data_IF_987674929570
#
_entry.id   IF_987674929570
#
_cell.length_a   1.000
_cell.length_b   1.000
_cell.length_c   1.000
_cell.angle_alpha   90.00
_cell.angle_beta   90.00
_cell.angle_gamma   90.00
#
_symmetry.space_group_name_H-M   'P 1'
#
loop_
_entity.id
_entity.type
_entity.pdbx_description
1 polymer ?
#
# COMPACT_ATOMS: atom_id res chain seq x y z
N UNK A 1 -20.22 6.50 3.79
CA UNK A 1 -19.73 6.34 1.91
C UNK A 1 -21.41 5.95 1.68
N UNK A 2 -21.86 6.99 1.11
CA UNK A 2 -23.25 7.28 0.97
C UNK A 2 -23.42 7.74 -0.44
N UNK A 3 -23.16 6.49 -1.60
CA UNK A 3 -23.73 6.99 -3.05
C UNK A 3 -25.16 7.37 -3.40
N UNK A 4 -25.62 7.62 -4.63
CA UNK A 4 -27.05 8.15 -5.02
C UNK A 4 -27.54 6.94 -6.35
N UNK A 5 -26.27 7.03 -7.10
CA UNK A 5 -26.78 6.53 -8.24
C UNK A 5 -26.03 5.06 -8.82
N UNK A 6 -24.75 5.45 -8.44
CA UNK A 6 -23.63 4.47 -8.82
C UNK A 6 -22.55 4.15 -7.96
N UNK A 7 -21.95 3.41 -7.10
CA UNK A 7 -20.39 2.72 -6.25
C UNK A 7 -19.71 4.05 -7.25
N UNK A 8 -18.49 4.51 -6.27
CA UNK A 8 -18.08 5.19 -6.69
C UNK A 8 -16.66 5.30 -5.97
N UNK A 9 -14.95 5.68 -6.85
CA UNK A 9 -14.13 5.70 -5.60
C UNK A 9 -13.75 7.75 -5.56
N UNK A 10 -14.01 7.90 -3.81
CA UNK A 10 -13.66 9.01 -3.82
C UNK A 10 -12.29 9.41 -4.21
N UNK A 11 -11.98 10.80 -4.23
CA UNK A 11 -10.54 11.13 -4.36
C UNK A 11 -9.61 10.92 -2.90
N UNK A 12 -10.42 11.32 -2.04
CA UNK A 12 -9.85 11.36 -0.77
C UNK A 12 -9.32 9.99 -0.18
N UNK A 13 -9.81 8.81 -1.17
CA UNK A 13 -9.42 7.13 -1.22
C UNK A 13 -8.36 6.93 -2.27
N UNK A 14 -8.46 7.64 -3.28
CA UNK A 14 -7.90 7.38 -4.64
C UNK A 14 -6.18 8.02 -4.29
N UNK A 15 -6.30 9.13 -3.57
CA UNK A 15 -5.17 10.16 -3.47
C UNK A 15 -4.55 10.19 -2.30
N UNK A 16 -4.99 9.58 -1.27
CA UNK A 16 -4.75 9.43 0.13
C UNK A 16 -4.75 8.29 0.65
N UNK A 17 -6.24 8.00 0.93
CA UNK A 17 -6.19 6.73 2.45
C UNK A 17 -5.37 5.87 1.58
N UNK A 18 -5.80 5.09 0.59
CA UNK A 18 -5.46 4.03 -0.58
C UNK A 18 -4.16 3.56 -0.87
N UNK A 19 -2.89 5.07 -0.65
CA UNK A 19 -2.11 5.11 -1.19
C UNK A 19 -1.51 4.78 0.26
N UNK A 20 -1.41 4.19 1.85
CA UNK A 20 -1.26 3.80 2.51
C UNK A 20 0.35 2.81 2.58
N UNK A 21 -0.41 2.00 1.32
CA UNK A 21 0.82 0.81 1.03
C UNK A 21 2.22 1.39 0.84
N UNK A 22 2.01 2.63 0.51
CA UNK A 22 3.37 2.97 0.39
C UNK A 22 4.57 2.89 1.19
N UNK A 23 4.13 3.37 2.43
CA UNK A 23 4.81 3.26 3.71
C UNK A 23 5.30 1.74 4.15
N UNK A 24 4.47 0.65 3.30
CA UNK A 24 4.77 -0.75 3.33
C UNK A 24 5.96 -1.31 2.40
N UNK A 25 6.26 -0.50 1.39
CA UNK A 25 7.26 -1.09 0.77
C UNK A 25 8.58 -1.32 1.35
N UNK A 26 9.38 -2.15 1.25
CA UNK A 26 10.68 -2.62 1.96
C UNK A 26 11.74 -2.03 0.78
N UNK A 27 12.47 -1.94 1.24
CA UNK A 27 13.88 -1.49 0.13
C UNK A 27 14.77 -2.71 -0.41
N UNK A 28 14.54 -3.80 0.30
CA UNK A 28 15.01 -4.55 -0.73
C UNK A 28 14.21 -6.23 -0.28
N UNK A 29 14.01 -6.99 -1.16
CA UNK A 29 13.23 -8.40 -0.73
C UNK A 29 13.70 -9.71 -1.24
N UNK A 30 14.17 -10.81 -0.51
CA UNK A 30 14.55 -11.96 -0.79
C UNK A 30 13.04 -12.68 -1.79
N UNK A 31 13.31 -12.79 -3.13
CA UNK A 31 12.31 -13.29 -3.88
C UNK A 31 12.50 -14.79 -4.39
N UNK A 32 13.37 -15.58 -3.75
CA UNK A 32 13.96 -16.90 -4.21
C UNK A 32 15.23 -17.35 -3.47
N UNK A 33 15.51 -18.66 -4.01
CA UNK A 33 16.60 -18.86 -3.32
C UNK A 33 18.13 -19.17 -4.52
N UNK A 34 17.42 -18.35 -5.60
CA UNK A 34 18.57 -18.05 -6.53
C UNK A 34 19.15 -17.06 -7.02
N UNK A 35 18.60 -15.70 -7.27
CA UNK A 35 18.46 -14.68 -7.25
C UNK A 35 19.47 -14.08 -6.00
N UNK A 36 20.71 -14.06 -6.76
CA UNK A 36 21.93 -13.00 -5.72
C UNK A 36 22.54 -11.67 -6.74
N UNK A 37 21.97 -10.75 -6.33
CA UNK A 37 22.72 -9.48 -6.21
C UNK A 37 24.36 -9.33 -5.08
N UNK A 38 24.93 -8.94 -5.93
CA UNK A 38 26.57 -9.15 -5.74
C UNK A 38 26.71 -9.60 -4.02
N UNK A 39 26.13 -11.23 -4.47
CA UNK A 39 26.29 -12.48 -3.69
C UNK A 39 25.31 -12.45 -2.10
N UNK A 40 24.34 -11.34 -2.23
CA UNK A 40 22.92 -11.35 -1.71
C UNK A 40 21.72 -11.47 -2.26
N UNK A 41 20.90 -12.61 -1.48
CA UNK A 41 19.70 -12.86 -1.87
C UNK A 41 18.64 -11.47 -1.65
N UNK A 42 19.16 -10.55 -0.75
CA UNK A 42 18.22 -9.72 -0.45
C UNK A 42 18.02 -8.43 -1.56
N UNK A 43 17.31 -8.66 -2.83
CA UNK A 43 17.49 -7.65 -3.72
C UNK A 43 17.19 -6.37 -3.43
N UNK A 44 17.85 -5.36 -3.69
CA UNK A 44 17.06 -3.85 -3.77
C UNK A 44 16.23 -3.62 -4.75
N UNK A 45 14.89 -2.95 -4.20
CA UNK A 45 13.78 -2.42 -4.94
C UNK A 45 13.75 -2.08 -6.27
N UNK A 46 14.62 -0.71 -6.25
CA UNK A 46 14.99 0.10 -7.60
C UNK A 46 16.51 0.16 -7.44
N UNK A 47 17.38 -0.05 -8.68
CA UNK A 47 18.51 0.35 -8.77
C UNK A 47 18.60 1.47 -9.94
N UNK A 48 19.03 2.64 -10.03
CA UNK A 48 19.01 3.46 -11.34
C UNK A 48 19.89 2.91 -12.58
N UNK A 49 21.13 2.68 -11.92
CA UNK A 49 22.23 1.84 -12.76
C UNK A 49 21.87 0.57 -13.86
N UNK A 50 20.72 -0.13 -12.74
CA UNK A 50 20.35 -1.60 -13.33
C UNK A 50 19.27 -0.71 -14.89
N UNK A 51 18.73 0.50 -14.53
CA UNK A 51 17.49 0.72 -15.41
C UNK A 51 17.90 0.77 -17.49
N UNK A 52 16.78 -0.36 -17.49
CA UNK A 52 17.10 -0.47 -19.56
C UNK A 52 17.98 -1.70 -19.41
N UNK A 53 18.38 -2.59 -18.33
CA UNK A 53 19.53 -3.89 -18.56
C UNK A 53 17.61 -4.73 -18.41
N UNK A 54 18.09 -6.20 -20.03
CA UNK A 54 16.98 -6.62 -19.96
C UNK A 54 16.65 -7.68 -18.36
N UNK A 55 18.19 -8.14 -17.86
CA UNK A 55 17.88 -9.15 -16.26
C UNK A 55 18.75 -7.98 -15.67
N UNK A 56 17.94 -6.69 -14.95
CA UNK A 56 18.95 -5.95 -14.07
C UNK A 56 19.33 -6.77 -12.52
N UNK A 57 20.11 -6.10 -11.84
CA UNK A 57 20.20 -7.02 -10.78
C UNK A 57 19.35 -6.02 -9.35
N UNK A 58 18.15 -5.50 -9.96
CA UNK A 58 17.35 -5.33 -9.16
C UNK A 58 16.07 -6.06 -9.31
N UNK A 59 14.83 -5.47 -8.43
CA UNK A 59 13.18 -5.91 -8.55
C UNK A 59 13.13 -5.11 -9.41
N UNK A 60 13.30 -4.07 -10.02
CA UNK A 60 12.72 -3.13 -11.51
C UNK A 60 11.88 -3.93 -12.81
N UNK A 61 11.08 -3.67 -13.09
CA UNK A 61 10.53 -4.50 -14.03
C UNK A 61 10.92 -3.80 -15.34
N UNK A 62 10.25 -4.18 -16.39
CA UNK A 62 10.46 -3.92 -18.00
C UNK A 62 11.60 -4.84 -18.65
N UNK A 63 12.11 -5.64 -17.91
CA UNK A 63 12.71 -6.61 -18.57
C UNK A 63 12.42 -7.59 -18.85
N UNK A 64 12.82 -8.68 -19.00
CA UNK A 64 12.76 -10.33 -19.41
C UNK A 64 12.28 -11.05 -18.08
N UNK A 65 11.40 -11.49 -17.50
CA UNK A 65 11.05 -12.83 -17.01
C UNK A 65 12.21 -13.88 -17.15
N UNK A 66 13.59 -13.87 -15.93
CA UNK A 66 14.69 -14.50 -16.54
C UNK A 66 14.04 -15.51 -14.88
N UNK A 67 14.91 -16.56 -15.45
CA UNK A 67 14.85 -18.17 -14.17
C UNK A 67 14.92 -17.94 -12.91
N UNK A 68 16.04 -16.75 -12.35
CA UNK A 68 16.34 -16.28 -11.48
C UNK A 68 15.76 -15.50 -10.49
N UNK A 69 13.91 -14.88 -11.79
CA UNK A 69 13.10 -14.22 -10.74
C UNK A 69 11.99 -15.03 -10.88
N UNK A 70 11.69 -16.43 -10.58
CA UNK A 70 10.43 -16.76 -10.52
C UNK A 70 10.10 -16.85 -8.52
N UNK A 71 8.91 -16.33 -8.69
CA UNK A 71 8.99 -15.65 -6.85
C UNK A 71 8.58 -16.93 -6.01
N UNK A 72 9.34 -17.36 -5.64
CA UNK A 72 8.66 -18.46 -4.08
C UNK A 72 7.91 -17.53 -3.13
N UNK A 73 6.55 -18.01 -3.51
CA UNK A 73 5.12 -17.26 -2.38
C UNK A 73 5.73 -17.81 -0.95
N UNK A 74 6.22 -18.62 -0.39
CA UNK A 74 6.79 -18.70 0.87
C UNK A 74 7.74 -18.08 1.37
N UNK A 75 7.96 -16.79 0.78
CA UNK A 75 8.61 -15.66 0.96
C UNK A 75 7.75 -14.15 1.26
N UNK A 76 6.74 -14.28 0.56
CA UNK A 76 5.48 -13.11 0.43
C UNK A 76 4.56 -13.32 1.26
N UNK A 77 4.19 -14.48 1.47
CA UNK A 77 3.09 -15.20 2.09
C UNK A 77 3.53 -16.28 3.46
N UNK A 78 2.55 -16.61 4.80
CA UNK A 78 2.65 -17.27 5.89
C UNK A 78 2.05 -18.36 5.34
N UNK A 79 2.63 -19.31 4.56
CA UNK A 79 2.27 -20.85 4.88
C UNK A 79 2.40 -21.64 5.37
N UNK A 80 2.70 -21.22 7.00
CA UNK A 80 3.22 -21.75 8.41
C UNK A 80 4.98 -22.36 7.85
N UNK A 81 5.22 -22.02 7.25
CA UNK A 81 7.17 -22.39 7.67
C UNK A 81 7.84 -21.42 7.73
N UNK A 82 7.46 -20.24 8.22
CA UNK A 82 8.10 -19.38 9.07
C UNK A 82 9.31 -18.32 8.26
N UNK A 83 9.37 -18.80 6.63
CA UNK A 83 10.04 -17.72 5.95
C UNK A 83 9.47 -16.93 4.97
N UNK A 84 8.41 -16.46 5.72
CA UNK A 84 7.74 -14.85 5.26
C UNK A 84 8.02 -13.84 5.60
N UNK A 85 8.40 -13.19 4.28
CA UNK A 85 8.60 -11.54 5.14
C UNK A 85 7.95 -10.78 5.08
N UNK A 86 7.71 -9.74 6.46
CA UNK A 86 6.36 -8.72 7.03
C UNK A 86 7.12 -7.65 5.74
N UNK A 87 5.64 -6.97 5.49
CA UNK A 87 6.26 -5.87 5.19
C UNK A 87 6.84 -4.59 5.81
N UNK A 88 6.86 -3.63 5.55
CA UNK A 88 7.31 -2.32 6.41
C UNK A 88 6.31 -1.60 7.42
N UNK A 89 6.48 -1.08 8.52
CA UNK A 89 5.22 -0.83 9.05
C UNK A 89 4.50 0.44 8.00
N UNK A 90 3.12 0.90 8.24
CA UNK A 90 2.70 1.62 8.45
C UNK A 90 2.47 2.98 9.23
N UNK A 91 3.82 4.00 8.38
CA UNK A 91 4.30 5.02 9.08
C UNK A 91 4.84 5.91 8.07
N UNK A 92 5.52 6.91 8.65
CA UNK A 92 5.76 8.67 7.94
C UNK A 92 6.98 8.28 7.52
N UNK A 93 7.60 7.09 7.48
CA UNK A 93 9.09 6.71 6.85
C UNK A 93 8.77 5.89 5.90
N UNK A 94 9.31 6.29 4.59
CA UNK A 94 9.77 5.55 3.68
C UNK A 94 10.74 4.69 3.04
N UNK A 95 10.92 3.33 2.51
CA UNK A 95 11.90 3.00 1.66
C UNK A 95 13.00 4.06 0.72
N UNK A 96 14.23 3.99 0.98
CA UNK A 96 14.98 5.31 -0.05
C UNK A 96 14.89 4.72 -1.42
N UNK A 97 14.37 3.60 -1.66
CA UNK A 97 14.36 3.26 -3.45
C UNK A 97 12.81 4.37 -4.03
N UNK A 98 12.36 4.46 -2.80
CA UNK A 98 11.01 5.58 -3.22
C UNK A 98 11.31 6.95 -3.54
N UNK A 99 12.14 7.29 -3.01
CA UNK A 99 12.51 9.06 -3.30
C UNK A 99 13.24 9.04 -4.47
N UNK A 100 13.88 7.74 -5.23
CA UNK A 100 14.46 8.28 -6.78
C UNK A 100 13.69 6.99 -7.26
N UNK A 101 12.57 7.38 -7.95
CA UNK A 101 12.14 6.04 -9.09
C UNK A 101 12.75 6.20 -10.51
N UNK A 102 12.93 5.35 -10.95
CA UNK A 102 14.18 5.07 -12.01
C UNK A 102 13.25 5.03 -13.54
N UNK A 103 12.13 4.85 -13.26
CA UNK A 103 11.15 5.09 -14.65
C UNK A 103 10.69 5.81 -14.66
N UNK A 104 10.98 7.13 -14.07
CA UNK A 104 10.05 8.58 -14.11
C UNK A 104 11.33 9.24 -14.52
N UNK A 105 11.56 9.86 -16.12
CA UNK A 105 12.38 9.89 -17.09
C UNK A 105 12.07 11.22 -18.03
N UNK A 106 11.27 11.85 -17.85
CA UNK A 106 11.42 13.21 -18.45
C UNK A 106 12.29 14.52 -17.63
N UNK A 107 13.36 14.94 -18.04
CA UNK A 107 14.06 16.31 -18.05
C UNK A 107 12.92 17.10 -17.26
N UNK A 108 13.43 17.13 -15.67
CA UNK A 108 12.05 18.40 -14.50
C UNK A 108 11.47 17.49 -13.92
N UNK A 109 10.87 15.92 -14.07
CA UNK A 109 9.89 15.42 -13.31
C UNK A 109 10.32 14.86 -11.92
N UNK A 110 9.34 15.33 -11.33
CA UNK A 110 9.25 14.55 -9.71
C UNK A 110 9.94 13.12 -9.56
N UNK A 111 11.23 13.23 -9.22
CA UNK A 111 11.24 11.56 -9.42
C UNK A 111 10.43 10.64 -7.61
N UNK A 112 10.83 11.61 -6.41
CA UNK A 112 9.93 11.21 -5.46
C UNK A 112 8.77 10.66 -5.01
N UNK A 113 8.51 9.54 -5.24
CA UNK A 113 6.85 9.16 -4.80
C UNK A 113 6.34 9.82 -3.71
N UNK A 114 6.72 9.86 -2.47
CA UNK A 114 6.31 10.56 -1.57
C UNK A 114 5.94 12.47 -2.11
N UNK A 115 6.90 12.84 -2.47
CA UNK A 115 6.78 14.34 -3.45
C UNK A 115 5.74 14.25 -4.29
N UNK A 116 5.95 13.51 -4.98
CA UNK A 116 4.63 12.74 -6.12
C UNK A 116 2.88 12.89 -5.87
N UNK A 117 3.08 12.05 -4.30
CA UNK A 117 1.75 12.25 -4.05
C UNK A 117 1.39 12.98 -3.11
N UNK A 118 2.18 13.99 -2.12
CA UNK A 118 1.55 15.04 -1.48
C UNK A 118 1.47 16.16 -2.93
N UNK A 119 2.43 16.41 -3.98
CA UNK A 119 1.95 17.42 -5.26
C UNK A 119 0.70 16.82 -5.62
N UNK A 120 0.47 15.58 -5.99
CA UNK A 120 -1.35 15.20 -6.46
C UNK A 120 -2.27 15.89 -5.22
N UNK A 121 -2.28 14.87 -4.30
CA UNK A 121 -3.11 15.32 -3.18
C UNK A 121 -3.28 16.87 -3.08
N UNK A 122 -2.42 17.80 -3.21
CA UNK A 122 -2.46 19.64 -3.29
C UNK A 122 -3.42 19.53 -4.96
N UNK A 123 -2.68 19.55 -5.91
CA UNK A 123 -3.47 19.24 -7.19
C UNK A 123 -5.37 19.15 -6.92
N UNK A 124 -5.20 17.86 -6.34
CA UNK A 124 -6.91 17.64 -6.48
C UNK A 124 -7.49 18.54 -5.38
N UNK A 125 -6.95 19.67 -4.38
CA UNK A 125 -7.39 19.55 -3.64
C UNK A 125 -7.80 19.11 -2.19
N UNK A 126 -7.53 18.33 -2.37
CA UNK A 126 -7.48 17.48 -0.57
C UNK A 126 -7.57 17.94 0.68
N UNK A 127 -8.82 18.16 1.44
CA UNK A 127 -8.49 18.83 2.81
C UNK A 127 -7.80 18.25 3.69
N UNK A 128 -7.07 18.70 4.83
CA UNK A 128 -6.21 18.79 5.64
C UNK A 128 -6.57 17.28 6.39
N UNK A 129 -5.40 16.74 7.22
CA UNK A 129 -6.22 15.17 8.07
C UNK A 129 -7.55 15.64 9.29
N UNK A 130 -6.64 16.40 9.96
CA UNK A 130 -7.81 17.47 10.74
C UNK A 130 -8.95 17.51 10.00
N UNK A 131 -9.08 18.53 9.11
CA UNK A 131 -10.48 18.73 8.46
C UNK A 131 -11.46 17.35 8.28
N UNK A 132 -10.66 16.05 7.51
CA UNK A 132 -10.98 15.04 7.36
C UNK A 132 -11.85 14.27 8.89
N UNK A 133 -10.80 14.12 9.50
CA UNK A 133 -11.25 13.62 10.96
C UNK A 133 -12.47 14.44 11.37
N UNK A 134 -12.75 15.48 11.69
CA UNK A 134 -13.79 16.06 12.01
C UNK A 134 -14.95 15.92 11.33
N UNK A 135 -15.18 16.02 9.70
CA UNK A 135 -15.93 15.98 9.40
C UNK A 135 -16.59 14.42 9.01
N UNK A 136 -15.49 13.29 9.54
CA UNK A 136 -15.96 11.82 9.79
C UNK A 136 -16.32 11.47 11.28
N UNK A 137 -16.43 12.37 12.09
CA UNK A 137 -16.60 12.78 13.65
C UNK A 137 -15.46 11.91 14.43
N UNK A 138 -14.20 11.79 13.69
CA UNK A 138 -12.97 11.23 14.39
C UNK A 138 -12.21 11.97 15.14
N UNK A 139 -11.38 11.94 16.28
CA UNK A 139 -11.08 12.75 17.22
C UNK A 139 -9.54 13.31 16.32
N UNK A 140 -9.27 14.33 15.96
CA UNK A 140 -8.32 14.54 15.05
C UNK A 140 -6.68 14.19 16.10
N UNK A 141 -5.70 13.76 15.65
CA UNK A 141 -4.23 13.94 16.50
C UNK A 141 -4.20 14.95 17.47
N UNK A 142 -3.35 14.93 17.99
CA UNK A 142 -3.18 16.01 18.78
C UNK A 142 -1.68 16.67 17.98
N UNK A 143 -2.16 17.97 18.31
CA UNK A 143 -0.31 18.33 18.06
C UNK A 143 0.99 17.74 18.00
N UNK A 144 1.26 17.73 19.43
CA UNK A 144 2.35 16.75 19.71
C UNK A 144 2.42 15.49 19.22
N UNK A 145 1.57 15.28 18.27
CA UNK A 145 2.37 13.64 17.39
C UNK A 145 2.60 14.25 15.73
N UNK A 146 2.40 15.64 15.54
CA UNK A 146 2.75 16.28 14.47
C UNK A 146 3.53 17.47 15.01
N UNK A 147 4.49 17.39 16.05
CA UNK A 147 5.29 18.56 15.80
C UNK A 147 6.60 18.37 15.17
N UNK A 148 6.90 17.24 14.40
CA UNK A 148 8.58 17.52 13.71
C UNK A 148 7.71 17.99 12.38
N UNK A 149 6.24 18.54 11.64
CA UNK A 149 6.62 18.83 10.75
C UNK A 149 5.53 20.32 10.74
N UNK A 150 6.10 20.95 12.46
CA UNK A 150 5.17 22.25 12.90
C UNK A 150 5.92 23.35 12.19
N UNK A 151 7.32 23.33 12.04
CA UNK A 151 8.05 24.31 11.36
C UNK A 151 7.60 24.31 9.40
N UNK A 152 6.99 23.34 9.10
CA UNK A 152 6.06 23.76 7.95
C UNK A 152 4.45 24.28 7.90
N UNK A 153 4.06 24.87 9.05
CA UNK A 153 2.78 24.74 9.43
C UNK A 153 1.89 23.71 9.23
N UNK A 154 2.54 22.19 9.11
CA UNK A 154 1.37 21.13 9.14
C UNK A 154 1.02 20.66 10.44
N UNK A 155 1.36 20.83 11.28
CA UNK A 155 0.91 20.52 12.65
C UNK A 155 -0.49 20.80 13.11
N UNK A 156 -0.89 21.80 12.02
CA UNK A 156 -2.76 22.42 11.80
C UNK A 156 -3.48 21.60 10.66
N UNK A 157 -3.07 21.82 9.76
CA UNK A 157 -3.32 21.76 8.67
C UNK A 157 -2.42 20.33 7.72
N UNK A 158 -2.48 19.04 8.66
CA UNK A 158 -1.90 18.19 7.70
C UNK A 158 -1.97 17.39 6.78
N UNK A 159 -1.45 17.50 5.32
CA UNK A 159 -2.00 16.73 4.16
C UNK A 159 -2.41 15.20 4.34
N UNK A 160 -3.40 15.01 3.45
CA UNK A 160 -3.88 14.07 4.41
C UNK A 160 -3.55 12.44 4.26
N UNK A 161 -2.65 12.13 3.60
CA UNK A 161 -1.88 10.88 3.34
C UNK A 161 -0.66 10.94 4.74
N UNK A 162 -0.27 11.99 4.38
CA UNK A 162 0.50 12.20 5.56
C UNK A 162 -0.22 11.99 7.12
N UNK A 163 -0.73 12.64 6.83
CA UNK A 163 -1.84 12.34 8.15
C UNK A 163 -2.38 11.15 8.41
N UNK A 164 -2.39 10.34 7.72
CA UNK A 164 -3.42 8.69 7.87
C UNK A 164 -2.25 7.92 7.79
N UNK A 165 -1.11 8.41 7.62
CA UNK A 165 0.27 7.40 8.17
C UNK A 165 0.77 7.90 9.15
N UNK A 166 0.60 9.22 9.28
CA UNK A 166 0.76 9.59 11.48
C UNK A 166 -0.32 8.60 12.69
N UNK A 167 -1.37 8.67 11.88
CA UNK A 167 -2.43 8.06 12.20
C UNK A 167 -2.20 6.71 13.12
N UNK A 168 -1.73 5.62 11.84
CA UNK A 168 -1.65 4.39 11.85
C UNK A 168 0.16 4.22 12.80
N UNK A 169 0.70 5.31 12.86
CA UNK A 169 1.73 5.51 13.35
C UNK A 169 1.64 5.35 14.83
N UNK A 170 1.21 6.79 15.17
CA UNK A 170 0.72 7.01 16.41
C UNK A 170 -0.27 5.83 17.08
N UNK A 171 -1.62 5.59 16.53
CA UNK A 171 -2.49 4.87 17.82
C UNK A 171 -2.53 3.46 17.11
N UNK A 172 -1.71 2.91 16.06
CA UNK A 172 -1.75 1.32 16.33
C UNK A 172 -0.57 0.48 16.04
N UNK A 173 0.94 1.71 16.28
CA UNK A 173 2.10 1.33 16.03
C UNK A 173 2.16 0.84 14.55
N UNK A 174 1.65 1.90 13.66
CA UNK A 174 1.65 1.34 12.27
C UNK A 174 1.55 -0.37 11.41
N UNK A 175 1.30 -1.19 12.12
CA UNK A 175 0.39 -2.76 12.44
C UNK A 175 -0.80 -2.72 11.26
N UNK A 176 -1.40 -1.55 11.56
CA UNK A 176 -2.68 -1.10 10.81
C UNK A 176 -3.17 0.31 10.35
N UNK A 177 -4.43 0.58 10.04
CA UNK A 177 -4.62 1.81 9.83
C UNK A 177 -5.09 2.70 11.06
N UNK A 178 -4.95 3.70 11.09
CA UNK A 178 -5.52 4.47 12.48
C UNK A 178 -7.33 4.63 12.09
N UNK A 179 -8.17 4.96 13.02
CA UNK A 179 -9.89 5.12 13.07
C UNK A 179 -9.87 5.76 11.56
N UNK A 180 -9.27 6.90 11.31
CA UNK A 180 -9.93 7.77 10.08
C UNK A 180 -9.36 6.68 8.61
N UNK A 181 -8.15 6.87 8.87
CA UNK A 181 -7.58 6.30 7.75
C UNK A 181 -8.19 4.69 6.96
N UNK A 182 -8.67 3.78 8.06
CA UNK A 182 -9.38 2.43 8.13
C UNK A 182 -10.56 2.47 7.86
N UNK A 183 -11.68 3.55 8.51
CA UNK A 183 -12.91 4.07 8.15
C UNK A 183 -13.18 4.07 6.80
N UNK A 184 -12.01 5.00 6.15
CA UNK A 184 -12.16 5.39 4.80
C UNK A 184 -11.75 4.64 4.17
N UNK A 185 -11.14 3.64 3.99
CA UNK A 185 -10.68 2.73 3.08
C UNK A 185 -11.97 1.73 3.59
N UNK A 186 -12.28 1.28 3.86
CA UNK A 186 -13.15 -0.20 4.87
C UNK A 186 -14.52 0.80 4.22
N UNK A 187 -14.95 1.75 3.92
CA UNK A 187 -16.52 2.19 4.27
C UNK A 187 -16.67 2.43 2.40
N UNK A 188 -15.25 2.53 1.23
CA UNK A 188 -15.39 2.45 -0.29
C UNK A 188 -15.47 0.98 -0.36
N UNK A 189 -14.61 0.61 0.29
CA UNK A 189 -14.55 -1.19 -0.60
C UNK A 189 -15.91 -1.82 -0.04
N UNK A 190 -16.52 -1.67 0.88
CA UNK A 190 -17.83 -2.18 1.60
C UNK A 190 -19.10 -1.50 0.54
N UNK A 191 -18.66 -0.58 0.49
CA UNK A 191 -20.07 0.56 -0.71
C UNK A 191 -19.76 -0.37 -2.08
N UNK A 192 -18.80 -0.26 -2.78
CA UNK A 192 -18.30 -0.65 -3.44
C UNK A 192 -19.36 -2.15 -4.24
N UNK A 193 -18.92 -3.35 -2.87
CA UNK A 193 -18.98 -4.27 -3.03
C UNK A 193 -20.87 -4.68 -2.85
N UNK A 194 -21.40 -3.77 -2.09
CA UNK A 194 -22.68 -3.72 -1.77
C UNK A 194 -23.75 -3.11 -2.94
N UNK A 195 -22.96 -2.36 -3.90
CA UNK A 195 -23.89 -1.71 -4.95
C UNK A 195 -23.54 -2.32 -6.70
N UNK A 196 -22.32 -3.20 -6.39
CA UNK A 196 -22.09 -4.48 -7.42
C UNK A 196 -23.37 -5.47 -7.47
N UNK A 197 -24.15 -5.46 -8.32
CA UNK A 197 -24.99 -6.59 -8.33
C UNK A 197 -24.44 -8.01 -8.96
N UNK A 198 -23.04 -7.57 -9.20
CA UNK A 198 -22.64 -9.26 -9.57
C UNK A 198 -21.70 -9.71 -8.35
N UNK A 199 -21.40 -8.92 -7.21
CA UNK A 199 -20.37 -9.23 -6.46
C UNK A 199 -21.34 -10.16 -5.09
N UNK A 200 -20.78 -11.62 -4.55
CA UNK A 200 -20.66 -12.05 -3.93
C UNK A 200 -21.86 -12.03 -3.01
N UNK A 201 -21.83 -10.72 -2.39
CA UNK A 201 -22.50 -9.97 -1.07
C UNK A 201 -23.86 -9.81 -1.74
N UNK A 202 -23.94 -9.30 -2.52
CA UNK A 202 -25.69 -9.30 -3.29
C UNK A 202 -26.10 -10.21 -4.13
N UNK A 203 -25.35 -11.49 -4.92
CA UNK A 203 -26.01 -11.94 -5.82
C UNK A 203 -25.92 -13.34 -4.91
N UNK A 204 -25.14 -13.78 -4.07
CA UNK A 204 -25.50 -14.66 -3.67
C UNK A 204 -25.07 -14.85 -1.82
N UNK A 205 -25.75 -13.76 -0.94
CA UNK A 205 -25.16 -13.40 0.50
C UNK A 205 -24.78 -14.38 1.30
N UNK A 206 -25.30 -15.52 0.76
CA UNK A 206 -25.34 -17.11 1.68
C UNK A 206 -24.25 -18.19 1.14
N UNK A 207 -23.56 -17.13 0.03
CA UNK A 207 -22.30 -17.74 -0.89
C UNK A 207 -21.15 -18.44 0.13
N UNK A 208 -20.26 -19.39 0.34
CA UNK A 208 -19.31 -19.72 1.07
C UNK A 208 -18.06 -20.52 -0.31
N UNK A 209 -16.63 -19.96 0.24
CA UNK A 209 -16.06 -20.91 -0.77
C UNK A 209 -16.12 -21.94 -0.66
N UNK A 210 -15.39 -23.11 -1.74
CA UNK A 210 -15.75 -24.13 -1.45
C UNK A 210 -14.21 -24.43 -1.66
N UNK A 211 -13.13 -23.87 -2.04
CA UNK A 211 -11.95 -24.20 -2.69
C UNK A 211 -10.73 -24.30 -1.76
N UNK A 212 -11.25 -23.85 -0.43
CA UNK A 212 -10.50 -23.62 0.73
C UNK A 212 -10.26 -24.99 1.57
N UNK A 213 -9.52 -25.00 2.32
CA UNK A 213 -8.71 -26.11 3.03
C UNK A 213 -10.27 -26.27 4.68
N UNK A 214 -10.53 -25.41 4.78
CA UNK A 214 -11.66 -25.44 5.80
C UNK A 214 -13.01 -24.92 5.35
N UNK A 215 -13.81 -25.63 5.31
CA UNK A 215 -15.80 -25.03 5.07
C UNK A 215 -16.22 -23.92 4.75
N UNK A 216 -16.00 -22.76 3.90
CA UNK A 216 -16.50 -21.50 4.17
C UNK A 216 -15.22 -20.40 4.34
N UNK A 217 -14.19 -21.17 4.31
CA UNK A 217 -13.09 -20.39 4.69
C UNK A 217 -12.35 -20.75 3.24
N UNK A 218 -11.55 -19.02 2.82
CA UNK A 218 -10.69 -19.33 1.38
C UNK A 218 -9.63 -18.42 1.98
N UNK A 219 -8.40 -18.24 1.85
CA UNK A 219 -7.03 -17.29 1.68
C UNK A 219 -6.54 -17.98 0.76
N UNK A 220 -5.57 -16.79 0.75
CA UNK A 220 -4.00 -16.92 -0.37
C UNK A 220 -3.54 -18.02 -0.34
N UNK A 221 -2.98 -18.61 0.70
CA UNK A 221 -2.48 -19.85 0.94
C UNK A 221 -3.18 -20.96 -0.01
N UNK A 222 -4.47 -21.06 0.33
CA UNK A 222 -6.07 -22.23 -0.14
C UNK A 222 -5.47 -22.03 -2.21
N UNK A 223 -5.24 -20.73 -2.81
CA UNK A 223 -5.39 -20.06 -3.85
C UNK A 223 -4.00 -20.91 -4.54
N UNK A 224 -2.81 -20.72 -3.58
CA UNK A 224 -1.50 -20.84 -3.69
C UNK A 224 -1.49 -22.73 -3.86
N UNK A 225 -1.91 -23.49 -3.11
CA UNK A 225 -2.36 -24.85 -3.24
C UNK A 225 -2.92 -24.80 -4.28
N UNK A 226 -4.30 -24.50 -4.64
CA UNK A 226 -4.63 -24.93 -5.40
C UNK A 226 -4.13 -24.99 -7.14
N UNK A 227 -3.33 -23.72 -6.97
CA UNK A 227 -2.79 -23.22 -8.32
C UNK A 227 -0.86 -24.01 -8.37
N UNK A 228 -1.07 -24.82 -7.43
CA UNK A 228 -0.18 -25.83 -7.51
C UNK A 228 1.55 -24.87 -7.75
N UNK A 229 1.37 -23.71 -6.71
CA UNK A 229 2.41 -22.78 -6.53
C UNK A 229 3.48 -23.04 -5.33
#
# INVERSE_FOLDING_TARGET
YQWRNEPYIPVEFSVAAYRYGHSQVPGTLKVNDQFQSNGSYQIPLFDRNELGDADPDDLSGFGKRAERRYVNWNYLFDTGNGTHQASDRIDTVLSGPLFDLPFVGADGDVRSLPQRNLLRGHAFGLPSGQAVARAMCCDPLPREALADVADLGFDRETPLWFYILREAEVLADGKQLGPMGGRMVAEVLIGLLEGDRQSFVRADPQWKPTLGAREGEFGIVDLLDFAGA
#
